data_IF_465372337661
#
_entry.id   IF_465372337661
#
_cell.length_a   1.000
_cell.length_b   1.000
_cell.length_c   1.000
_cell.angle_alpha   90.00
_cell.angle_beta   90.00
_cell.angle_gamma   90.00
#
_symmetry.space_group_name_H-M   'P 1'
#
loop_
_entity.id
_entity.type
_entity.pdbx_description
1 polymer ?
#
# COMPACT_ATOMS: atom_id res chain seq x y z
N UNK A 1 -1.72 -11.74 22.64
CA UNK A 1 -1.95 -11.32 21.58
C UNK A 1 -0.67 -11.03 20.89
N UNK A 2 -0.08 -11.74 19.88
CA UNK A 2 1.40 -11.71 18.91
C UNK A 2 1.16 -10.24 18.09
N UNK A 3 2.11 -10.17 17.66
CA UNK A 3 2.01 -8.81 16.80
C UNK A 3 3.04 -8.99 15.25
N UNK A 4 2.83 -9.86 14.36
CA UNK A 4 3.65 -9.99 13.46
C UNK A 4 3.86 -9.26 12.08
N UNK A 5 5.41 -8.34 11.52
CA UNK A 5 5.30 -7.96 10.77
C UNK A 5 5.97 -8.38 9.68
N UNK A 6 5.19 -8.18 8.56
CA UNK A 6 6.22 -9.31 7.34
C UNK A 6 6.38 -8.05 6.05
N UNK A 7 7.33 -8.40 5.48
CA UNK A 7 7.84 -7.55 4.64
C UNK A 7 7.36 -7.85 2.87
N UNK A 8 7.60 -7.38 1.78
CA UNK A 8 6.93 -7.58 0.98
C UNK A 8 6.58 -9.02 0.13
N UNK A 9 5.31 -8.81 -0.03
CA UNK A 9 4.45 -10.46 0.01
C UNK A 9 4.77 -10.68 -1.78
N UNK A 10 4.32 -9.64 -3.09
CA UNK A 10 4.48 -9.62 -4.61
C UNK A 10 4.11 -10.91 -4.94
N UNK A 11 2.85 -11.10 -4.21
CA UNK A 11 2.09 -11.94 -4.94
C UNK A 11 2.55 -13.25 -4.91
N UNK A 12 3.38 -13.66 -3.85
CA UNK A 12 3.85 -14.99 -3.20
C UNK A 12 2.71 -15.29 -2.33
N UNK A 13 1.75 -16.08 -2.69
CA UNK A 13 0.16 -16.25 -1.88
C UNK A 13 1.22 -17.81 -1.17
N UNK A 14 1.54 -18.36 -1.90
CA UNK A 14 1.51 -19.79 -1.10
C UNK A 14 2.54 -19.35 0.08
N UNK A 15 3.65 -19.30 -0.22
CA UNK A 15 5.09 -18.47 1.07
C UNK A 15 4.34 -17.93 2.52
N UNK A 16 3.27 -16.65 1.86
CA UNK A 16 2.24 -16.00 3.04
C UNK A 16 1.57 -16.84 3.95
N UNK A 17 0.95 -18.06 3.32
CA UNK A 17 0.01 -18.70 4.07
C UNK A 17 0.95 -19.89 4.65
N UNK A 18 1.98 -20.26 3.98
CA UNK A 18 3.40 -21.36 4.62
C UNK A 18 3.43 -20.67 5.90
N UNK A 19 4.02 -18.91 5.94
CA UNK A 19 4.73 -18.41 7.08
C UNK A 19 3.96 -18.20 7.84
N UNK A 20 2.64 -17.80 7.91
CA UNK A 20 1.57 -17.21 8.93
C UNK A 20 1.21 -19.04 9.29
N UNK A 21 1.15 -19.86 9.00
CA UNK A 21 0.70 -21.03 9.08
C UNK A 21 1.75 -21.70 10.58
N UNK A 22 3.52 -21.52 9.98
CA UNK A 22 4.22 -21.86 10.71
C UNK A 22 4.30 -21.07 12.24
N UNK A 23 4.11 -19.72 11.91
CA UNK A 23 3.88 -18.51 13.16
C UNK A 23 2.56 -18.80 13.92
N UNK A 24 1.47 -20.15 13.00
CA UNK A 24 0.38 -20.28 14.38
C UNK A 24 -0.73 -18.85 14.16
N UNK A 25 -0.57 -17.85 13.11
CA UNK A 25 -1.44 -17.15 13.42
C UNK A 25 -2.61 -16.71 13.33
N UNK A 26 -3.46 -16.52 14.29
CA UNK A 26 -4.71 -16.63 14.86
C UNK A 26 -5.34 -15.38 14.09
N UNK A 27 -6.26 -15.39 13.20
CA UNK A 27 -7.05 -14.05 13.16
C UNK A 27 -7.94 -13.65 14.04
N UNK A 28 -8.70 -12.41 14.78
CA UNK A 28 -9.10 -12.31 15.57
C UNK A 28 -8.80 -12.57 17.36
N UNK A 29 -7.26 -12.87 16.84
CA UNK A 29 -6.44 -13.27 18.55
C UNK A 29 -5.12 -12.58 18.02
N UNK A 30 -4.38 -12.68 16.90
CA UNK A 30 -3.30 -12.12 16.42
C UNK A 30 -3.55 -10.64 15.50
N UNK A 31 -2.45 -10.04 15.63
CA UNK A 31 -2.68 -8.64 14.17
C UNK A 31 -1.23 -8.84 13.74
N UNK A 32 -1.69 -8.92 11.91
CA UNK A 32 -0.59 -9.30 11.26
C UNK A 32 -0.63 -7.62 10.64
N UNK A 33 0.62 -7.01 10.47
CA UNK A 33 1.17 -5.56 10.06
C UNK A 33 2.12 -6.17 8.36
N UNK A 34 1.85 -5.63 7.37
CA UNK A 34 1.98 -5.86 6.62
C UNK A 34 2.75 -4.28 6.34
N UNK A 35 4.24 -4.42 5.31
CA UNK A 35 4.92 -3.30 4.92
C UNK A 35 4.57 -2.69 3.18
N UNK A 36 2.98 -3.25 2.83
CA UNK A 36 2.75 -3.20 1.57
C UNK A 36 3.70 -3.84 0.57
N UNK A 37 3.59 -3.92 -0.69
CA UNK A 37 4.03 -4.22 -1.90
C UNK A 37 3.26 -5.69 -1.76
N UNK A 38 2.11 -6.52 -1.59
CA UNK A 38 1.20 -7.04 -1.42
C UNK A 38 1.16 -7.84 -2.76
N UNK A 39 1.38 -7.06 -4.07
CA UNK A 39 1.09 -7.36 -5.62
C UNK A 39 2.61 -7.52 -6.11
N UNK A 40 2.24 -8.07 -7.25
CA UNK A 40 3.18 -8.01 -8.79
C UNK A 40 4.24 -8.83 -7.96
N UNK A 41 5.07 -9.73 -9.35
CA UNK A 41 6.22 -10.62 -9.96
C UNK A 41 5.69 -11.43 -9.65
N UNK A 42 4.99 -12.05 -8.10
CA UNK A 42 4.70 -13.51 -7.90
C UNK A 42 3.22 -13.79 -8.39
N UNK A 43 3.01 -14.90 -8.97
CA UNK A 43 1.77 -15.80 -9.72
C UNK A 43 0.68 -15.29 -8.89
N UNK A 44 0.33 -15.05 -7.62
CA UNK A 44 -0.88 -14.94 -6.64
C UNK A 44 -0.96 -13.44 -5.72
N UNK A 45 -1.11 -12.60 -7.51
CA UNK A 45 -1.29 -11.54 -6.82
C UNK A 45 -2.93 -11.40 -5.93
N UNK A 46 -4.29 -11.59 -6.69
CA UNK A 46 -5.38 -12.04 -6.71
C UNK A 46 -5.55 -12.81 -5.62
N UNK A 47 -4.99 -13.66 -4.96
CA UNK A 47 -5.30 -14.51 -3.88
C UNK A 47 -4.58 -14.03 -2.93
N UNK A 48 -3.84 -12.86 -3.16
CA UNK A 48 -2.91 -11.88 -2.03
C UNK A 48 -3.99 -11.80 -1.38
N UNK A 49 -4.50 -10.07 -2.22
CA UNK A 49 -5.73 -9.31 -2.25
C UNK A 49 -7.02 -9.94 -1.20
N UNK A 50 -7.38 -11.26 -1.85
CA UNK A 50 -8.74 -11.65 -1.51
C UNK A 50 -8.41 -12.30 -0.06
N UNK A 51 -6.81 -12.81 0.21
CA UNK A 51 -6.84 -13.29 1.75
C UNK A 51 -7.02 -12.53 2.52
N UNK A 52 -6.14 -11.04 2.26
CA UNK A 52 -4.82 -9.98 3.19
C UNK A 52 -6.68 -9.60 3.53
N UNK A 53 -7.20 -8.95 2.54
CA UNK A 53 -8.44 -8.19 2.98
C UNK A 53 -9.60 -9.02 3.63
N UNK A 54 -9.64 -10.19 3.43
CA UNK A 54 -10.53 -10.86 4.42
C UNK A 54 -10.20 -11.70 5.88
N UNK A 55 -9.13 -10.82 6.51
CA UNK A 55 -8.43 -10.65 7.74
C UNK A 55 -9.46 -9.92 8.52
N UNK A 56 -10.25 -9.06 7.53
CA UNK A 56 -10.76 -7.74 8.85
C UNK A 56 -9.94 -6.57 9.38
N UNK A 57 -10.51 -6.79 10.70
CA UNK A 57 -9.15 -5.78 11.86
C UNK A 57 -8.14 -6.54 12.32
N UNK A 58 -8.14 -7.92 12.05
CA UNK A 58 -6.78 -9.09 12.17
C UNK A 58 -5.66 -8.22 11.35
N UNK A 59 -5.65 -7.15 10.14
CA UNK A 59 -4.40 -6.84 9.45
C UNK A 59 -4.32 -5.50 9.98
N UNK A 60 -3.30 -4.59 9.63
CA UNK A 60 -2.76 -3.71 9.54
C UNK A 60 -2.24 -3.50 8.25
N UNK A 61 -1.87 -2.44 7.23
CA UNK A 61 -1.28 -2.41 6.33
C UNK A 61 -0.73 -0.61 5.91
N UNK A 62 0.12 -0.75 5.04
CA UNK A 62 0.89 0.42 4.37
C UNK A 62 0.73 0.21 2.33
N UNK A 63 0.48 1.07 2.11
CA UNK A 63 0.45 0.71 0.59
C UNK A 63 2.17 0.87 0.25
N UNK A 64 2.28 0.27 -0.81
CA UNK A 64 3.65 0.05 -1.14
C UNK A 64 3.80 0.91 -3.00
N UNK A 65 5.09 0.88 -3.46
CA UNK A 65 4.91 1.41 -4.53
C UNK A 65 4.66 0.64 -5.55
N UNK A 66 4.68 -0.60 -5.61
CA UNK A 66 4.00 -1.80 -6.36
C UNK A 66 2.11 -2.12 -6.58
N UNK A 67 1.60 -1.58 -4.95
CA UNK A 67 0.40 -1.44 -5.31
C UNK A 67 -0.31 -0.16 -5.67
N UNK A 68 0.73 0.95 -5.36
CA UNK A 68 0.12 1.83 -6.34
C UNK A 68 0.41 1.96 -7.95
N UNK A 69 1.65 1.64 -8.05
CA UNK A 69 1.51 0.83 -9.96
C UNK A 69 0.28 0.49 -10.57
N UNK A 70 0.24 -0.83 -9.29
CA UNK A 70 -1.12 -1.35 -9.46
C UNK A 70 -2.29 -0.87 -10.10
N UNK A 71 -2.73 0.42 -9.21
CA UNK A 71 -3.57 0.88 -9.52
C UNK A 71 -3.36 2.13 -10.46
N UNK A 72 -2.87 2.32 -10.51
CA UNK A 72 -2.28 3.35 -12.21
C UNK A 72 -2.61 2.56 -13.24
N UNK A 73 -2.48 1.29 -13.50
CA UNK A 73 -2.30 0.00 -14.33
C UNK A 73 -4.36 0.21 -14.77
N UNK A 74 -4.61 -0.53 -13.56
CA UNK A 74 -6.14 -0.22 -13.57
C UNK A 74 -6.86 1.10 -14.14
N UNK A 75 -6.30 2.00 -13.44
CA UNK A 75 -7.00 3.10 -13.78
C UNK A 75 -6.11 3.77 -15.55
N UNK A 76 -5.99 2.88 -16.10
CA UNK A 76 -5.38 3.04 -17.23
C UNK A 76 -4.72 4.47 -17.72
N UNK A 77 -3.96 4.28 -16.85
CA UNK A 77 -2.52 5.40 -16.63
C UNK A 77 -1.53 4.93 -16.96
N UNK A 78 -0.95 3.98 -16.73
CA UNK A 78 0.19 3.36 -16.79
C UNK A 78 0.14 1.34 -17.62
N UNK A 79 1.09 1.05 -17.77
CA UNK A 79 0.90 0.09 -18.80
C UNK A 79 1.30 -1.75 -18.22
N UNK A 80 0.76 -2.45 -18.29
CA UNK A 80 0.42 -3.76 -17.59
C UNK A 80 1.80 -4.45 -17.94
N UNK A 81 3.36 -4.40 -16.97
CA UNK A 81 4.09 -5.32 -17.55
C UNK A 81 3.78 -6.84 -17.23
N UNK A 82 4.76 -7.17 -18.56
CA UNK A 82 4.44 -8.98 -18.23
C UNK A 82 5.02 -9.75 -17.29
N UNK A 83 6.01 -9.09 -16.65
CA UNK A 83 6.75 -8.95 -15.52
C UNK A 83 6.45 -9.15 -14.00
N UNK A 84 5.08 -8.32 -14.38
CA UNK A 84 4.45 -8.07 -12.96
C UNK A 84 3.51 -9.15 -12.84
N UNK A 85 2.55 -9.83 -13.63
CA UNK A 85 1.64 -10.72 -13.79
C UNK A 85 0.28 -10.54 -12.83
N UNK A 86 0.32 -9.25 -13.18
CA UNK A 86 -1.34 -8.79 -12.89
C UNK A 86 -2.62 -9.22 -13.97
N UNK A 87 -2.69 -9.80 -14.72
CA UNK A 87 -3.48 -9.76 -15.73
C UNK A 87 -4.42 -10.74 -14.52
N UNK A 88 -4.57 -11.73 -14.26
CA UNK A 88 -5.71 -12.48 -13.61
C UNK A 88 -6.14 -11.82 -12.44
N UNK A 89 -5.20 -10.89 -11.79
CA UNK A 89 -6.09 -9.67 -10.63
C UNK A 89 -6.85 -8.55 -11.76
N UNK A 90 -6.42 -8.41 -12.61
CA UNK A 90 -7.18 -7.33 -13.56
C UNK A 90 -8.26 -7.85 -13.99
N UNK A 91 -8.39 -9.28 -14.55
CA UNK A 91 -9.53 -9.32 -15.46
C UNK A 91 -10.21 -10.17 -14.35
N UNK A 92 -10.08 -10.26 -13.13
CA UNK A 92 -10.92 -11.15 -12.22
C UNK A 92 -12.39 -9.94 -12.13
N UNK A 93 -13.73 -10.83 -11.73
CA UNK A 93 -14.95 -10.31 -11.26
C UNK A 93 -15.40 -9.32 -10.63
N UNK A 94 -13.96 -9.86 -9.23
CA UNK A 94 -13.71 -9.15 -7.83
C UNK A 94 -12.78 -7.41 -8.06
N UNK A 95 -12.52 -7.85 -9.44
CA UNK A 95 -11.28 -6.68 -9.44
C UNK A 95 -11.63 -5.36 -9.28
N UNK A 96 -12.56 -4.60 -9.27
CA UNK A 96 -13.00 -3.48 -9.13
C UNK A 96 -13.19 -3.13 -6.95
N UNK A 97 -13.77 -4.28 -6.95
CA UNK A 97 -13.85 -4.35 -5.09
C UNK A 97 -12.65 -4.46 -4.61
N UNK A 98 -11.60 -5.22 -5.02
CA UNK A 98 -10.45 -5.40 -4.50
C UNK A 98 -9.69 -4.11 -4.70
N UNK A 99 -10.14 -3.78 -5.81
CA UNK A 99 -8.87 -2.11 -6.15
C UNK A 99 -9.45 -1.03 -5.51
N UNK A 100 -10.67 -0.89 -5.00
CA UNK A 100 -11.60 -0.08 -4.61
C UNK A 100 -11.20 -0.24 -2.79
N UNK A 101 -11.27 -1.28 -2.64
CA UNK A 101 -10.31 -1.61 -1.12
C UNK A 101 -9.14 -1.23 -0.99
N UNK A 102 -8.37 -1.62 -1.79
CA UNK A 102 -7.00 -1.44 -1.95
C UNK A 102 -6.44 0.09 -1.93
N UNK A 103 -6.56 0.66 -2.76
CA UNK A 103 -6.83 2.77 -2.83
C UNK A 103 -7.37 3.05 -1.37
N UNK A 104 -7.89 2.49 -0.49
CA UNK A 104 -8.03 3.52 0.68
C UNK A 104 -7.27 2.92 1.60
N UNK A 105 -6.54 1.89 1.39
CA UNK A 105 -5.71 1.69 2.63
C UNK A 105 -4.45 3.10 3.00
N UNK A 106 -3.85 3.00 4.13
CA UNK A 106 -2.99 4.00 4.60
C UNK A 106 -1.65 4.04 3.97
N UNK A 107 -1.06 5.01 4.04
CA UNK A 107 0.56 5.03 3.67
C UNK A 107 1.33 5.11 4.83
N UNK A 108 0.74 5.46 6.15
CA UNK A 108 1.24 5.49 7.46
C UNK A 108 0.33 4.62 8.39
N UNK A 109 1.27 3.70 9.12
CA UNK A 109 0.85 2.63 10.41
C UNK A 109 1.31 3.62 11.66
N UNK A 110 0.63 3.85 12.54
CA UNK A 110 0.92 4.26 13.68
C UNK A 110 0.28 3.23 14.73
N UNK A 111 1.11 3.19 15.79
CA UNK A 111 0.49 2.04 17.05
C UNK A 111 0.96 3.02 18.53
N UNK A 112 0.51 4.04 18.63
CA UNK A 112 1.26 4.76 19.87
C UNK A 112 1.45 3.74 21.29
N UNK A 113 0.90 2.91 21.54
CA UNK A 113 0.97 2.18 22.47
C UNK A 113 2.21 1.13 22.35
N UNK A 114 2.32 1.01 21.36
CA UNK A 114 3.32 -0.44 21.39
C UNK A 114 4.52 0.48 20.60
N UNK A 115 4.28 1.72 19.82
CA UNK A 115 5.81 2.92 19.48
C UNK A 115 5.97 2.40 18.72
N UNK A 116 5.32 2.11 17.68
CA UNK A 116 5.33 1.53 15.81
C UNK A 116 5.53 2.40 15.43
N UNK A 117 5.74 2.46 14.29
CA UNK A 117 5.18 3.58 13.02
C UNK A 117 5.99 2.62 11.27
N UNK A 118 5.32 2.07 10.68
CA UNK A 118 5.36 1.62 9.48
C UNK A 118 4.82 2.48 8.53
N UNK A 119 5.93 2.54 7.38
CA UNK A 119 5.78 3.13 6.45
C UNK A 119 6.56 2.22 5.49
N UNK A 120 6.29 1.76 4.11
CA UNK A 120 6.80 0.81 2.70
C UNK A 120 8.46 0.93 2.73
N UNK A 121 8.41 2.29 2.37
CA UNK A 121 9.73 3.09 1.93
C UNK A 121 10.96 3.44 3.18
N UNK A 122 9.61 4.37 4.18
CA UNK A 122 10.68 4.37 5.26
C UNK A 122 9.60 6.02 5.64
N UNK A 123 10.54 6.99 6.03
CA UNK A 123 10.11 8.42 6.23
C UNK A 123 11.38 9.13 6.49
N UNK A 124 11.08 10.24 5.50
CA UNK A 124 11.98 11.18 5.19
C UNK A 124 12.31 12.03 6.38
N UNK A 125 14.49 12.11 6.53
CA UNK A 125 14.42 12.71 7.73
C UNK A 125 14.34 14.09 7.66
N UNK A 126 13.73 14.78 6.98
CA UNK A 126 12.82 16.13 6.90
C UNK A 126 11.78 16.40 7.64
N UNK A 127 10.81 15.28 7.72
CA UNK A 127 9.73 15.26 8.58
C UNK A 127 9.67 14.70 10.26
N UNK A 128 9.04 15.70 10.84
CA UNK A 128 8.58 14.80 12.21
C UNK A 128 7.56 13.94 12.09
N UNK A 129 7.12 12.93 13.34
CA UNK A 129 6.01 12.07 13.05
C UNK A 129 4.91 12.82 13.06
N UNK A 130 4.27 13.93 13.44
CA UNK A 130 3.21 15.23 13.31
C UNK A 130 2.85 15.64 11.38
N UNK A 131 4.35 15.70 10.88
CA UNK A 131 3.97 16.12 9.41
C UNK A 131 4.28 15.01 8.32
N UNK A 132 4.55 13.36 9.04
CA UNK A 132 4.56 12.40 8.45
C UNK A 132 3.03 12.19 8.25
N UNK A 133 1.78 12.46 9.45
CA UNK A 133 0.95 11.71 9.76
C UNK A 133 -0.14 12.33 8.66
N UNK A 134 0.51 14.13 8.84
CA UNK A 134 -0.43 14.84 7.86
C UNK A 134 0.09 14.90 6.72
N UNK A 135 1.15 14.51 5.95
CA UNK A 135 1.66 14.25 4.36
C UNK A 135 0.83 12.77 3.98
N UNK A 136 0.72 11.24 4.84
CA UNK A 136 0.13 10.83 4.82
C UNK A 136 -1.45 10.82 4.30
N UNK A 137 -1.99 11.49 5.36
CA UNK A 137 -3.53 11.49 4.89
C UNK A 137 -3.77 12.66 3.72
N UNK A 138 -2.96 13.41 3.45
CA UNK A 138 -3.38 13.89 2.06
C UNK A 138 -3.35 13.57 0.55
N UNK A 139 -2.05 12.53 0.54
CA UNK A 139 -2.40 11.40 -0.26
C UNK A 139 -3.59 10.55 -0.26
N UNK A 140 -3.84 9.65 1.14
CA UNK A 140 -4.76 8.91 1.43
C UNK A 140 -6.27 9.11 0.64
N UNK A 141 -6.35 10.88 1.33
CA UNK A 141 -7.95 11.09 0.96
C UNK A 141 -7.91 11.64 -0.68
N UNK A 142 -6.50 11.84 -1.57
CA UNK A 142 -6.72 12.20 -2.63
C UNK A 142 -7.16 10.46 -3.59
N UNK A 143 -6.40 9.39 -2.89
CA UNK A 143 -6.64 8.18 -3.43
C UNK A 143 -8.01 7.73 -2.81
N UNK A 144 -8.61 7.88 -2.22
CA UNK A 144 -9.89 7.93 -1.55
C UNK A 144 -10.97 8.12 -2.43
N UNK A 145 -10.72 9.57 -3.31
CA UNK A 145 -11.34 9.74 -3.83
C UNK A 145 -11.75 9.67 -5.29
N UNK A 146 -12.80 10.02 -6.14
CA UNK A 146 -12.65 9.47 -7.72
C UNK A 146 -11.58 10.01 -8.35
N UNK A 147 -11.18 11.47 -7.82
CA UNK A 147 -10.23 12.11 -8.14
C UNK A 147 -9.00 11.89 -8.17
N UNK A 148 -8.65 10.16 -7.56
CA UNK A 148 -7.46 9.31 -7.53
C UNK A 148 -6.55 9.50 -9.12
N UNK A 149 -7.38 9.34 -10.59
CA UNK A 149 -6.67 8.87 -11.82
C UNK A 149 -5.51 10.34 -11.74
N UNK A 150 -6.23 11.02 -11.70
CA UNK A 150 -5.41 12.69 -11.48
C UNK A 150 -4.07 12.50 -10.67
N UNK A 151 -4.32 12.23 -9.51
CA UNK A 151 -2.90 11.71 -8.52
C UNK A 151 -1.69 10.77 -9.78
N UNK A 152 -2.26 9.90 -9.49
CA UNK A 152 -0.90 8.53 -10.30
C UNK A 152 -1.05 8.80 -11.26
N UNK A 153 -1.33 9.72 -12.41
CA UNK A 153 -0.32 10.12 -13.76
C UNK A 153 0.70 11.15 -13.17
N UNK A 154 0.31 11.88 -11.63
CA UNK A 154 1.38 12.80 -11.26
C UNK A 154 2.24 12.31 -10.58
N UNK A 155 2.03 11.05 -9.89
CA UNK A 155 3.10 10.17 -8.55
C UNK A 155 4.50 9.94 -9.26
N UNK A 156 4.44 10.08 -10.55
CA UNK A 156 6.03 9.65 -11.54
C UNK A 156 6.48 10.85 -11.83
N UNK A 157 7.84 10.71 -11.04
CA UNK A 157 9.17 11.90 -11.34
C UNK A 157 9.68 12.49 -10.20
N UNK A 158 11.03 12.62 -10.00
CA UNK A 158 11.74 12.60 -8.90
C UNK A 158 11.29 14.33 -8.36
N UNK A 159 10.95 15.47 -8.51
CA UNK A 159 10.89 17.17 -8.39
C UNK A 159 9.48 17.27 -8.03
N UNK A 160 9.45 17.66 -6.59
CA UNK A 160 10.34 18.16 -5.89
C UNK A 160 11.55 17.18 -5.21
N UNK A 161 12.59 17.77 -4.49
CA UNK A 161 13.28 16.79 -4.08
C UNK A 161 13.60 17.65 -2.69
N UNK A 162 12.90 18.27 -2.40
CA UNK A 162 13.07 19.21 -0.94
C UNK A 162 11.39 19.02 -0.51
N UNK A 163 11.33 18.95 1.33
CA UNK A 163 10.35 19.50 1.29
C UNK A 163 9.84 21.02 1.80
N UNK A 164 8.60 21.57 1.95
CA UNK A 164 8.55 22.83 1.78
C UNK A 164 6.89 22.33 2.11
N UNK A 165 6.56 22.99 3.76
CA UNK A 165 5.39 23.31 4.05
C UNK A 165 4.49 24.06 3.10
N UNK A 166 5.25 24.79 2.14
CA UNK A 166 4.56 25.81 1.38
C UNK A 166 4.30 24.88 -0.15
N UNK A 167 5.00 23.93 -0.17
CA UNK A 167 4.31 22.41 -1.05
C UNK A 167 2.90 23.18 -1.61
N UNK A 168 2.15 22.88 -2.78
CA UNK A 168 0.91 22.35 -3.17
C UNK A 168 0.96 21.67 -4.06
N UNK A 169 -0.93 21.55 -4.09
CA UNK A 169 -1.40 20.28 -5.40
C UNK A 169 -0.16 19.10 -5.91
N UNK A 170 -0.22 19.12 -6.57
CA UNK A 170 -0.06 17.53 -7.55
C UNK A 170 1.41 17.47 -6.89
N UNK A 171 2.38 18.74 -6.69
CA UNK A 171 4.29 18.98 -6.67
C UNK A 171 4.02 18.18 -5.05
N UNK A 172 3.57 18.77 -4.20
CA UNK A 172 3.07 18.17 -3.06
C UNK A 172 2.94 16.57 -2.91
N UNK A 173 2.22 16.11 -3.35
CA UNK A 173 1.26 14.72 -3.34
C UNK A 173 2.48 13.55 -4.05
N UNK A 174 2.84 14.33 -5.19
CA UNK A 174 4.30 13.67 -5.72
C UNK A 174 5.09 13.63 -4.76
N UNK A 175 5.94 14.52 -3.81
CA UNK A 175 7.19 14.49 -3.02
C UNK A 175 6.87 13.64 -1.79
N UNK A 176 5.37 13.69 -1.52
CA UNK A 176 5.27 12.50 -0.52
C UNK A 176 5.11 11.14 -0.68
N UNK A 177 4.41 11.12 -1.86
CA UNK A 177 4.70 9.34 -2.43
C UNK A 177 6.06 9.01 -2.58
N UNK A 178 7.38 9.74 -3.08
CA UNK A 178 8.16 9.48 -2.78
C UNK A 178 9.34 9.48 -2.11
N UNK A 179 8.57 10.29 -0.76
CA UNK A 179 9.92 10.77 0.11
C UNK A 179 9.61 9.81 1.22
#
# INVERSE_FOLDING_TARGET
MATYLIGDVHGCYDELIALLHKVEFTPGKDTLWLTGDLVARGPGSLDVLRYVKSLGDSVRLVLGNHDLHLLAVFAGISRNKPKDRLTPLLEAPDADELLNWLRRQPLLQIDEEKKLVMAHAGITPQWDLQTAKECARDVEAVLSSDSYPFFLDAMYGDMPNNWSPELRGLGRLRFITNA
#
